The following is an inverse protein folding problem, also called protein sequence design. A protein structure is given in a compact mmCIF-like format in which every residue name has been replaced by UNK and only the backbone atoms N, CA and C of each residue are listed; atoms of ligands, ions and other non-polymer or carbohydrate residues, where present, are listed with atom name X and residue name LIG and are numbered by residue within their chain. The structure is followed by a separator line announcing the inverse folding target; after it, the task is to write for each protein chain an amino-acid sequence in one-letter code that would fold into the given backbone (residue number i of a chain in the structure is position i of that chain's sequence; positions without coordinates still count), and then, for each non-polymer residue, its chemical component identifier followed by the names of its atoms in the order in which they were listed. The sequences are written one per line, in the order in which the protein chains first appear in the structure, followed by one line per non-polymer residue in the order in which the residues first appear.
data_IF_890173655265
#
_entry.id   IF_890173655265
#
_cell.length_a   1.000
_cell.length_b   1.000
_cell.length_c   1.000
_cell.angle_alpha   90.00
_cell.angle_beta   90.00
_cell.angle_gamma   90.00
#
_symmetry.space_group_name_H-M   'P 1'
#
loop_
_entity.id
_entity.type
_entity.pdbx_description
1 polymer ?
#
# COMPACT_ATOMS: atom_id res chain seq x y z
N UNK A 1 3.42 12.93 -8.30
CA UNK A 1 4.25 12.00 -9.29
C UNK A 1 3.29 11.60 -9.86
N UNK A 2 3.92 11.23 -11.44
CA UNK A 2 2.12 10.77 -12.55
C UNK A 2 3.13 9.55 -13.02
N UNK A 3 2.30 8.60 -13.04
CA UNK A 3 2.80 7.49 -14.03
C UNK A 3 2.29 7.57 -15.84
N UNK A 4 3.11 7.52 -16.06
CA UNK A 4 2.35 7.79 -17.81
C UNK A 4 2.60 6.78 -18.60
N UNK A 5 1.49 5.73 -18.76
CA UNK A 5 1.29 4.37 -19.86
C UNK A 5 2.63 3.75 -19.54
N UNK A 6 3.11 3.44 -18.71
CA UNK A 6 4.54 2.86 -18.56
C UNK A 6 4.83 1.10 -18.49
N UNK A 7 5.01 0.21 -19.50
CA UNK A 7 5.23 -0.62 -19.73
C UNK A 7 6.81 -1.01 -19.21
N UNK A 8 6.65 -2.59 -18.75
CA UNK A 8 7.98 -3.21 -18.84
C UNK A 8 8.46 -4.53 -19.07
N UNK A 9 9.38 -4.35 -20.05
CA UNK A 9 9.57 -5.98 -20.24
C UNK A 9 10.84 -6.48 -19.48
N UNK A 10 10.92 -7.67 -18.90
CA UNK A 10 12.43 -8.07 -18.28
C UNK A 10 12.55 -9.46 -19.55
N UNK A 11 13.41 -9.72 -19.98
CA UNK A 11 13.58 -11.18 -20.75
C UNK A 11 12.51 -11.35 -21.55
N UNK A 12 12.06 -10.86 -22.17
CA UNK A 12 11.06 -10.87 -23.43
C UNK A 12 9.42 -10.89 -22.19
N UNK A 13 9.64 -10.92 -21.25
CA UNK A 13 8.51 -11.54 -20.25
C UNK A 13 7.50 -10.01 -19.53
N UNK A 14 6.47 -9.59 -20.60
CA UNK A 14 5.75 -8.36 -19.78
C UNK A 14 5.56 -8.46 -18.65
N UNK A 15 6.27 -7.25 -17.68
CA UNK A 15 6.17 -7.54 -16.00
C UNK A 15 5.17 -6.49 -15.65
N UNK A 16 5.03 -5.26 -16.72
CA UNK A 16 3.90 -4.10 -16.52
C UNK A 16 3.42 -3.89 -18.01
N UNK A 17 2.48 -3.52 -17.66
CA UNK A 17 1.19 -3.46 -19.14
C UNK A 17 0.68 -1.92 -19.11
N UNK A 18 1.10 -0.71 -20.08
CA UNK A 18 -0.30 0.09 -20.03
C UNK A 18 -0.28 0.85 -18.16
N UNK A 19 0.73 0.92 -17.86
CA UNK A 19 0.55 1.20 -16.28
C UNK A 19 -0.11 2.89 -16.13
N UNK A 20 -1.31 3.36 -15.60
CA UNK A 20 -1.35 4.69 -15.73
C UNK A 20 -1.89 4.97 -14.32
N UNK A 21 -1.63 6.22 -13.92
CA UNK A 21 -1.96 6.27 -12.24
C UNK A 21 -1.31 7.38 -11.86
N UNK A 22 -1.80 8.73 -10.60
CA UNK A 22 -0.84 9.60 -10.40
C UNK A 22 -1.08 9.69 -9.25
N UNK A 23 0.05 9.66 -8.01
CA UNK A 23 0.14 10.07 -6.86
C UNK A 23 0.51 11.44 -6.07
N UNK A 24 -0.73 12.34 -5.91
CA UNK A 24 -0.56 13.54 -5.05
C UNK A 24 0.03 13.62 -3.88
N UNK A 25 0.25 14.92 -2.85
CA UNK A 25 0.63 15.18 -2.56
C UNK A 25 0.35 14.75 -0.59
N UNK A 26 1.27 14.87 -0.07
CA UNK A 26 0.47 14.18 1.33
C UNK A 26 -0.41 13.37 1.48
N UNK A 27 -0.61 12.15 0.57
CA UNK A 27 -1.31 10.80 0.64
C UNK A 27 -0.56 9.52 1.13
N UNK A 28 -1.13 8.70 1.65
CA UNK A 28 -0.50 7.26 1.78
C UNK A 28 -1.57 6.76 0.53
N UNK A 29 -0.33 5.84 -0.34
CA UNK A 29 -1.21 5.30 -1.35
C UNK A 29 -0.61 4.01 -1.23
N UNK A 30 -1.65 2.84 -1.38
CA UNK A 30 -1.16 1.73 -0.95
C UNK A 30 -1.48 0.82 -2.48
N UNK A 31 -0.44 0.38 -2.92
CA UNK A 31 0.11 -0.74 -3.86
C UNK A 31 -0.06 -2.17 -3.72
N UNK A 32 -1.58 -2.49 -4.14
CA UNK A 32 -2.00 -3.52 -3.69
C UNK A 32 -1.92 -5.12 -4.76
N UNK A 33 -1.63 -5.76 -4.61
CA UNK A 33 -1.76 -7.01 -5.35
C UNK A 33 -0.62 -8.32 -5.14
N UNK A 34 -1.09 -9.67 -5.59
CA UNK A 34 -0.52 -11.28 -5.45
C UNK A 34 0.81 -10.72 -5.53
N UNK A 35 1.92 -11.85 -5.06
CA UNK A 35 2.91 -11.75 -5.27
C UNK A 35 3.48 -12.14 -6.74
N UNK A 36 4.48 -11.54 -7.67
CA UNK A 36 4.13 -11.71 -8.67
C UNK A 36 3.49 -10.45 -9.63
N UNK A 37 3.02 -9.89 -9.15
CA UNK A 37 1.95 -8.89 -9.75
C UNK A 37 2.73 -7.75 -10.48
N UNK A 38 3.87 -7.64 -10.04
CA UNK A 38 4.44 -6.33 -10.85
C UNK A 38 4.75 -5.03 -10.03
N UNK A 39 4.50 -5.17 -8.28
CA UNK A 39 5.01 -3.96 -7.21
C UNK A 39 5.70 -3.52 -7.48
N UNK A 40 6.81 -4.63 -6.51
CA UNK A 40 8.25 -4.31 -6.93
C UNK A 40 9.16 -3.35 -7.94
N UNK A 41 8.32 -4.21 -9.23
CA UNK A 41 8.84 -3.74 -10.63
C UNK A 41 8.43 -2.20 -11.10
N UNK A 42 6.91 -2.57 -10.22
CA UNK A 42 6.62 -1.04 -10.55
C UNK A 42 7.53 0.20 -9.56
N UNK A 43 7.45 0.13 -8.32
CA UNK A 43 8.14 0.82 -7.11
C UNK A 43 10.02 1.18 -7.69
N UNK A 44 10.31 0.15 -8.24
CA UNK A 44 11.87 0.19 -9.00
C UNK A 44 11.74 1.08 -10.24
N UNK A 45 10.94 0.96 -10.86
CA UNK A 45 10.86 2.20 -12.45
C UNK A 45 10.20 2.71 -11.80
N UNK A 46 9.69 3.54 -10.54
CA UNK A 46 9.14 5.28 -10.28
C UNK A 46 10.14 5.32 -9.47
N UNK A 47 11.10 4.94 -8.87
CA UNK A 47 12.63 4.96 -8.24
C UNK A 47 13.48 5.77 -8.86
N UNK A 48 13.00 4.99 -10.52
CA UNK A 48 14.08 5.47 -12.05
C UNK A 48 15.08 4.45 -11.82
N UNK A 49 15.01 3.47 -11.14
CA UNK A 49 15.87 1.86 -11.27
C UNK A 49 15.81 1.40 -12.63
N UNK A 50 14.56 1.20 -11.97
CA UNK A 50 14.42 0.73 -13.97
C UNK A 50 13.71 1.59 -15.02
N UNK A 51 14.52 1.09 -16.32
CA UNK A 51 13.78 2.30 -17.38
C UNK A 51 12.66 1.43 -17.90
N UNK A 52 11.39 2.13 -17.72
CA UNK A 52 10.57 1.11 -18.74
C UNK A 52 10.90 1.06 -20.00
N UNK A 53 10.16 0.34 -20.79
CA UNK A 53 10.34 -0.09 -22.12
C UNK A 53 9.45 0.96 -23.02
N UNK A 54 7.88 1.53 -22.68
CA UNK A 54 7.29 2.28 -23.08
C UNK A 54 6.64 3.17 -21.35
N UNK A 55 6.23 3.92 -21.87
CA UNK A 55 5.85 5.59 -21.58
C UNK A 55 6.73 6.17 -20.48
N UNK A 56 6.52 7.15 -19.48
CA UNK A 56 7.22 7.78 -18.33
C UNK A 56 7.05 7.97 -17.18
N UNK A 57 7.53 8.20 -16.07
CA UNK A 57 7.38 8.33 -14.90
C UNK A 57 7.81 10.28 -14.93
N UNK A 58 6.97 11.13 -14.04
CA UNK A 58 7.40 12.45 -14.53
C UNK A 58 7.06 12.92 -12.32
N UNK A 59 7.78 13.80 -12.18
CA UNK A 59 7.32 14.76 -10.84
C UNK A 59 7.25 15.97 -11.43
N UNK A 60 6.83 16.71 -11.24
CA UNK A 60 6.63 18.05 -11.49
C UNK A 60 6.46 18.45 -12.90
N UNK A 61 5.62 17.60 -13.73
CA UNK A 61 6.06 17.46 -15.49
C UNK A 61 7.24 17.00 -15.86
N UNK A 62 8.15 16.42 -15.35
CA UNK A 62 9.88 16.15 -15.65
C UNK A 62 9.79 14.83 -15.50
N UNK A 63 10.57 14.23 -16.50
CA UNK A 63 10.90 13.03 -16.66
C UNK A 63 12.08 12.50 -15.71
N UNK A 64 11.66 11.14 -15.06
CA UNK A 64 12.96 11.25 -14.06
C UNK A 64 14.21 10.60 -14.37
N UNK A 65 14.04 10.00 -15.89
CA UNK A 65 14.97 9.27 -16.32
C UNK A 65 15.60 10.14 -17.53
N UNK A 66 15.08 11.88 -17.43
CA UNK A 66 15.87 12.77 -18.78
C UNK A 66 16.30 13.74 -17.83
N UNK A 67 15.76 13.74 -16.59
CA UNK A 67 16.24 14.69 -15.64
C UNK A 67 16.54 14.17 -14.03
N UNK A 68 17.65 13.23 -14.41
CA UNK A 68 18.25 12.42 -12.61
C UNK A 68 18.46 13.89 -11.57
N UNK A 69 18.39 15.17 -11.58
CA UNK A 69 18.60 16.14 -10.33
C UNK A 69 17.08 15.88 -9.77
N UNK A 70 16.21 15.30 -10.38
CA UNK A 70 14.69 15.42 -9.21
C UNK A 70 14.75 13.89 -8.65
N UNK A 71 15.76 13.28 -8.57
CA UNK A 71 15.29 12.17 -7.92
C UNK A 71 15.89 12.58 -6.26
N UNK A 72 16.41 13.49 -6.00
CA UNK A 72 16.33 13.87 -4.88
C UNK A 72 15.09 14.36 -4.12
N UNK A 73 13.62 14.28 -5.06
CA UNK A 73 12.45 14.61 -4.50
C UNK A 73 12.16 13.42 -3.97
N UNK A 74 12.45 12.44 -4.17
CA UNK A 74 12.42 10.33 -4.15
C UNK A 74 12.81 10.16 -3.35
N UNK A 75 12.68 9.08 -2.03
CA UNK A 75 13.49 8.06 -1.36
C UNK A 75 12.93 6.92 -1.84
N UNK A 76 13.28 5.46 -2.14
CA UNK A 76 13.24 3.96 -2.55
C UNK A 76 13.73 3.35 -1.48
N UNK A 77 12.74 2.63 -0.55
CA UNK A 77 13.22 1.81 0.67
C UNK A 77 12.96 0.24 -0.10
N UNK A 78 13.87 -0.43 -0.60
CA UNK A 78 13.38 -1.61 -0.73
C UNK A 78 13.00 -3.22 0.43
N UNK A 79 12.25 -3.65 0.14
CA UNK A 79 12.22 -4.83 0.70
C UNK A 79 13.14 -5.58 1.75
N UNK A 80 14.61 -5.34 1.56
CA UNK A 80 15.72 -5.72 2.01
C UNK A 80 17.13 -4.85 2.07
N UNK A 81 17.11 -4.87 3.51
CA UNK A 81 18.50 -3.80 3.51
C UNK A 81 19.91 -4.60 3.08
N UNK A 82 19.80 -5.74 2.62
CA UNK A 82 20.87 -6.23 2.34
C UNK A 82 22.39 -5.14 1.66
N UNK A 83 22.00 -4.53 1.25
CA UNK A 83 22.77 -3.42 0.23
C UNK A 83 23.48 -2.92 1.26
N UNK A 84 22.90 -2.33 2.60
CA UNK A 84 23.69 -1.36 3.67
C UNK A 84 24.22 -2.25 4.57
N UNK A 85 24.13 -3.87 4.51
CA UNK A 85 24.58 -4.43 5.86
C UNK A 85 25.90 -4.57 6.01
N UNK A 86 27.03 -3.42 5.53
CA UNK A 86 28.32 -3.02 5.62
C UNK A 86 28.62 -1.79 6.00
N UNK A 87 27.84 -1.10 5.56
CA UNK A 87 27.99 0.29 5.69
C UNK A 87 27.43 0.65 7.68
N UNK A 88 28.43 1.30 8.06
CA UNK A 88 27.65 2.06 9.74
C UNK A 88 27.20 3.11 9.26
N UNK A 89 25.92 3.27 10.60
CA UNK A 89 25.18 4.27 10.78
C UNK A 89 25.83 5.48 10.25
N UNK A 90 26.54 5.71 10.77
CA UNK A 90 27.60 7.31 10.12
C UNK A 90 27.72 7.41 9.13
N UNK A 91 28.17 6.37 8.07
CA UNK A 91 28.74 6.05 6.58
C UNK A 91 27.33 6.64 6.30
N UNK A 92 26.45 5.81 6.14
CA UNK A 92 24.96 6.01 5.78
C UNK A 92 24.16 7.29 5.37
N UNK A 93 24.47 8.09 7.24
CA UNK A 93 24.33 9.20 7.29
C UNK A 93 25.22 10.42 6.26
N UNK A 94 26.52 10.28 6.60
CA UNK A 94 27.17 10.92 5.66
C UNK A 94 27.03 10.68 3.76
N UNK A 95 26.35 9.69 3.76
CA UNK A 95 26.07 9.52 2.08
C UNK A 95 24.93 10.36 1.79
N UNK A 96 24.00 10.01 2.59
CA UNK A 96 22.99 10.43 2.90
C UNK A 96 22.21 12.12 2.29
N UNK A 97 23.68 12.66 3.54
CA UNK A 97 23.60 13.94 3.34
C UNK A 97 23.90 14.56 2.01
N UNK A 98 24.52 13.83 1.63
CA UNK A 98 25.28 14.34 -0.12
C UNK A 98 24.40 14.09 -1.33
N UNK A 99 23.46 13.23 -0.69
CA UNK A 99 22.85 12.74 -2.20
C UNK A 99 21.46 13.92 -1.98
N UNK A 100 21.10 13.82 -0.56
CA UNK A 100 19.66 14.97 -0.38
C UNK A 100 19.97 15.85 0.54
N UNK A 101 19.84 17.24 -0.24
CA UNK A 101 20.38 18.40 0.13
C UNK A 101 19.63 18.75 1.69
N UNK A 102 18.42 18.42 2.12
CA UNK A 102 17.43 18.93 2.70
C UNK A 102 17.56 17.32 3.73
N UNK A 103 18.48 16.82 3.60
CA UNK A 103 18.57 15.79 4.88
C UNK A 103 18.68 16.21 5.82
N UNK A 104 17.51 15.86 7.12
CA UNK A 104 17.43 16.44 8.24
C UNK A 104 18.48 15.61 9.39
N UNK A 105 19.53 15.80 10.13
CA UNK A 105 20.19 15.32 11.00
C UNK A 105 19.74 15.21 12.28
N UNK A 106 18.70 16.36 13.01
CA UNK A 106 18.07 16.65 14.44
C UNK A 106 16.98 15.32 14.15
N UNK A 107 16.01 15.10 13.21
CA UNK A 107 15.65 14.63 13.36
C UNK A 107 15.80 13.07 12.91
N UNK A 108 16.72 12.64 12.15
CA UNK A 108 17.02 11.34 12.24
C UNK A 108 17.59 10.98 13.35
N UNK A 109 18.26 11.64 14.25
CA UNK A 109 18.51 11.40 16.29
C UNK A 109 17.84 11.37 16.87
N UNK A 110 16.76 12.28 16.44
CA UNK A 110 15.41 12.62 17.08
C UNK A 110 14.60 11.21 16.88
N UNK A 111 14.23 10.08 16.05
CA UNK A 111 14.09 9.38 15.66
C UNK A 111 14.37 8.11 15.74
N UNK A 112 15.91 8.12 16.05
CA UNK A 112 16.97 7.20 16.18
C UNK A 112 16.84 6.84 17.98
N UNK A 113 16.41 8.12 18.85
CA UNK A 113 16.40 8.06 20.39
C UNK A 113 15.03 7.66 20.15
N UNK A 114 13.85 8.26 20.12
CA UNK A 114 12.99 7.59 20.14
C UNK A 114 12.03 5.90 19.84
N UNK A 115 12.99 5.22 19.27
CA UNK A 115 12.57 3.71 18.84
C UNK A 115 14.33 2.95 19.71
N UNK A 116 14.96 3.80 20.27
CA UNK A 116 15.56 3.12 20.88
C UNK A 116 16.94 2.37 20.24
N UNK A 117 17.25 3.02 18.67
CA UNK A 117 18.03 2.60 17.83
C UNK A 117 19.39 3.44 18.36
N UNK A 118 20.41 2.01 18.69
CA UNK A 118 22.03 2.74 18.95
C UNK A 118 22.27 3.08 17.51
N UNK A 119 23.43 3.77 17.55
CA UNK A 119 24.50 3.85 15.99
C UNK A 119 25.08 2.62 15.93
N UNK A 120 25.10 2.03 15.24
CA UNK A 120 26.13 0.41 14.64
C UNK A 120 27.23 0.79 13.78
N UNK A 121 27.83 0.13 14.45
CA UNK A 121 29.41 -0.05 13.06
C UNK A 121 29.12 -0.32 12.05
N UNK A 122 28.06 -1.35 12.12
CA UNK A 122 27.52 -2.13 10.68
C UNK A 122 26.33 -2.33 10.76
N UNK A 123 25.53 -2.08 9.88
CA UNK A 123 23.78 -1.80 9.73
C UNK A 123 23.48 -3.84 10.01
N UNK A 124 24.62 -4.35 9.78
CA UNK A 124 24.33 -6.09 9.35
C UNK A 124 24.30 -6.75 10.77
N UNK A 125 24.41 -5.74 12.02
CA UNK A 125 24.42 -6.18 13.38
C UNK A 125 22.88 -6.10 14.10
N UNK A 126 22.24 -5.44 13.37
CA UNK A 126 21.01 -5.11 13.58
C UNK A 126 19.74 -6.19 13.22
N UNK A 127 18.83 -6.42 14.18
CA UNK A 127 17.62 -7.48 14.11
C UNK A 127 16.84 -7.06 12.54
N UNK A 128 16.54 -8.08 12.02
CA UNK A 128 15.36 -7.46 10.79
C UNK A 128 14.89 -6.22 10.91
N UNK A 129 14.38 -5.94 12.37
CA UNK A 129 12.74 -5.18 12.72
C UNK A 129 13.84 -4.06 12.58
N UNK A 130 15.06 -4.11 13.69
CA UNK A 130 15.82 -2.37 13.76
C UNK A 130 16.02 -2.15 12.45
N UNK A 131 16.24 -3.33 11.88
CA UNK A 131 16.95 -2.43 10.35
C UNK A 131 15.68 -1.88 9.36
N UNK A 132 14.64 -2.53 9.28
CA UNK A 132 13.35 -2.09 8.82
C UNK A 132 13.04 -0.71 9.20
N UNK A 133 12.94 -0.46 10.52
CA UNK A 133 13.03 1.09 11.00
C UNK A 133 14.09 1.67 10.85
N UNK A 134 15.35 1.54 10.92
CA UNK A 134 16.70 2.37 10.67
C UNK A 134 16.32 2.99 9.21
N UNK A 135 15.70 1.86 7.87
CA UNK A 135 15.56 2.16 6.65
C UNK A 135 14.39 3.58 6.77
N UNK A 136 13.64 2.99 7.17
CA UNK A 136 12.38 4.24 7.30
C UNK A 136 13.01 5.45 7.97
N UNK A 137 13.16 5.44 9.20
CA UNK A 137 14.15 6.69 10.08
C UNK A 137 15.56 7.75 8.78
N UNK A 138 16.29 7.09 8.14
CA UNK A 138 16.89 7.51 7.18
C UNK A 138 15.87 7.74 6.02
N UNK A 139 15.05 7.14 5.51
CA UNK A 139 14.43 7.73 4.61
C UNK A 139 13.20 9.20 4.82
N UNK A 140 12.37 9.03 5.91
CA UNK A 140 11.80 10.56 6.14
C UNK A 140 12.66 11.33 6.93
N UNK A 141 14.29 10.83 6.63
CA UNK A 141 14.86 12.18 7.85
C UNK A 141 15.73 13.11 6.02
N UNK A 142 15.11 11.96 4.44
CA UNK A 142 15.35 12.79 3.47
C UNK A 142 14.94 13.78 3.07
N UNK A 143 13.73 14.32 3.67
CA UNK A 143 12.88 15.56 3.49
C UNK A 143 12.22 14.82 2.55
N UNK A 144 12.42 14.02 1.34
CA UNK A 144 11.76 13.88 0.08
C UNK A 144 10.97 13.43 -0.25
N UNK A 145 10.15 14.21 -0.75
CA UNK A 145 8.39 14.25 -0.98
C UNK A 145 7.76 13.39 -1.92
N UNK A 146 8.23 11.86 -2.06
CA UNK A 146 7.91 11.17 -2.65
C UNK A 146 8.94 9.78 -1.78
N UNK A 147 8.43 9.09 -0.67
CA UNK A 147 9.01 8.06 0.01
C UNK A 147 8.22 6.44 -0.83
N UNK A 148 8.79 6.20 -1.28
CA UNK A 148 8.42 4.27 -2.28
C UNK A 148 9.29 3.06 -0.95
N UNK A 149 8.04 2.59 -0.56
CA UNK A 149 8.46 1.62 0.10
C UNK A 149 7.43 0.06 -0.33
N UNK A 150 8.79 -0.66 -0.49
CA UNK A 150 8.79 -1.94 -1.11
C UNK A 150 8.58 -3.43 0.33
N UNK A 151 7.32 -3.97 0.57
CA UNK A 151 6.96 -4.53 1.62
C UNK A 151 7.43 -4.50 2.57
N UNK A 152 7.74 -3.00 3.13
CA UNK A 152 8.41 -2.41 4.64
C UNK A 152 7.65 -3.53 5.37
N UNK A 153 6.90 -3.73 6.20
CA UNK A 153 6.79 -4.60 7.14
C UNK A 153 6.74 -6.31 7.06
N UNK A 154 7.12 -6.78 5.96
CA UNK A 154 7.58 -8.18 5.52
C UNK A 154 8.48 -8.87 6.95
N UNK A 155 8.04 -10.10 7.30
CA UNK A 155 8.54 -10.68 8.18
C UNK A 155 8.75 -10.24 9.79
N UNK A 156 8.35 -9.24 9.77
CA UNK A 156 8.64 -7.92 10.93
C UNK A 156 7.31 -8.94 12.48
N UNK A 157 7.75 -8.88 13.26
CA UNK A 157 7.13 -9.24 14.76
C UNK A 157 6.03 -8.24 14.49
N UNK A 158 4.98 -8.63 15.28
CA UNK A 158 3.58 -7.65 15.72
C UNK A 158 3.93 -6.13 16.27
N UNK A 159 4.29 -6.30 17.14
CA UNK A 159 5.63 -5.01 17.76
C UNK A 159 6.26 -3.63 16.78
N UNK A 160 6.98 -4.67 16.11
CA UNK A 160 7.43 -3.71 15.17
C UNK A 160 7.11 -3.20 14.39
N UNK A 161 6.41 -4.33 13.72
CA UNK A 161 5.38 -3.97 12.41
C UNK A 161 4.41 -2.89 12.97
N UNK A 162 3.82 -2.90 14.30
CA UNK A 162 2.87 -1.76 14.38
C UNK A 162 3.71 -0.34 14.47
N UNK A 163 4.98 -0.34 15.45
CA UNK A 163 5.65 1.01 15.23
C UNK A 163 6.02 1.35 13.82
N UNK A 164 6.63 0.68 12.64
CA UNK A 164 6.86 1.22 11.61
C UNK A 164 5.47 1.71 11.08
N UNK A 165 3.76 0.79 10.74
CA UNK A 165 2.71 1.85 10.15
C UNK A 165 2.81 2.73 11.36
N UNK A 166 2.89 3.20 12.23
CA UNK A 166 2.62 4.55 13.24
C UNK A 166 3.46 5.37 12.50
N UNK A 167 4.63 4.77 12.26
CA UNK A 167 5.76 6.10 12.04
C UNK A 167 5.87 6.50 10.61
N UNK A 168 5.03 5.78 9.87
CA UNK A 168 4.85 5.82 8.56
C UNK A 168 3.33 7.22 8.45
N UNK A 169 2.34 6.87 9.27
CA UNK A 169 1.23 7.89 9.59
C UNK A 169 1.83 9.10 9.92
N UNK A 170 2.57 9.28 11.11
CA UNK A 170 2.82 10.18 11.54
C UNK A 170 3.33 11.29 11.10
N UNK A 171 4.67 10.57 10.31
CA UNK A 171 5.61 11.44 9.49
C UNK A 171 5.21 11.78 8.00
N UNK A 172 3.82 11.58 7.63
CA UNK A 172 3.05 12.26 6.38
C UNK A 172 2.06 13.09 6.87
N UNK A 173 1.61 12.87 7.82
CA UNK A 173 0.62 13.72 8.76
C UNK A 173 1.58 14.99 9.28
N UNK A 174 2.66 15.14 9.45
CA UNK A 174 3.91 15.94 10.09
C UNK A 174 4.22 16.77 8.47
N UNK A 175 4.82 16.13 7.83
CA UNK A 175 5.68 16.56 6.60
C UNK A 175 4.86 16.69 5.09
N UNK A 176 3.38 16.65 4.92
CA UNK A 176 2.70 16.13 3.68
C UNK A 176 3.47 15.38 2.42
N UNK A 177 4.77 14.75 3.14
CA UNK A 177 5.45 14.03 2.54
C UNK A 177 4.38 12.64 1.91
N UNK A 178 4.51 12.03 0.33
CA UNK A 178 3.09 11.37 -0.06
C UNK A 178 4.39 10.23 -0.28
N UNK A 179 3.69 8.71 0.58
CA UNK A 179 4.56 7.35 0.70
C UNK A 179 3.55 7.02 -0.50
N UNK A 180 4.37 6.18 -1.40
CA UNK A 180 3.46 4.97 -2.21
C UNK A 180 3.86 3.14 -1.13
N UNK A 181 3.05 2.63 -0.64
CA UNK A 181 3.74 1.45 -0.19
C UNK A 181 3.14 0.04 -0.38
N UNK A 182 3.88 -0.49 -1.08
CA UNK A 182 3.33 -2.32 -1.63
C UNK A 182 3.15 -3.08 -0.28
N UNK A 183 2.17 -3.88 -0.53
CA UNK A 183 1.72 -5.05 0.40
C UNK A 183 0.98 -5.84 -0.38
N UNK A 184 0.95 -6.95 0.18
CA UNK A 184 0.28 -8.42 -0.07
C UNK A 184 -0.66 -8.44 1.08
N UNK A 185 -1.00 -7.65 2.08
CA UNK A 185 -1.81 -7.99 3.43
C UNK A 185 -2.72 -6.48 3.25
N UNK A 186 -3.78 -6.90 3.23
CA UNK A 186 -4.77 -5.73 3.18
C UNK A 186 -5.46 -4.85 4.18
N UNK A 187 -5.34 -5.99 5.55
CA UNK A 187 -5.69 -5.40 6.81
C UNK A 187 -4.57 -4.61 7.67
N UNK A 188 -3.36 -4.49 6.69
CA UNK A 188 -1.86 -3.53 7.23
C UNK A 188 -2.18 -2.22 7.08
N UNK A 189 -2.63 -2.22 5.64
CA UNK A 189 -2.85 -1.00 4.27
C UNK A 189 -4.27 0.01 5.15
N UNK A 190 -5.48 -0.67 5.16
CA UNK A 190 -6.46 -0.36 5.62
C UNK A 190 -6.72 0.87 6.77
N UNK A 191 -5.41 0.95 7.37
CA UNK A 191 -5.82 1.69 8.83
C UNK A 191 -5.15 2.92 9.06
N UNK A 192 -4.38 3.06 7.29
CA UNK A 192 -3.06 3.77 6.67
C UNK A 192 -3.26 5.07 5.53
N UNK A 193 -3.77 3.84 4.56
CA UNK A 193 -3.83 4.65 3.40
C UNK A 193 -5.09 5.45 2.63
N UNK A 194 -5.13 6.36 2.08
CA UNK A 194 -6.30 7.29 1.47
C UNK A 194 -6.67 6.58 0.24
N UNK A 195 -5.50 6.41 -0.39
CA UNK A 195 -5.79 5.85 -1.91
C UNK A 195 -5.57 4.13 -2.04
N UNK A 196 -5.87 3.30 -2.60
CA UNK A 196 -5.25 1.91 -2.98
C UNK A 196 -5.48 1.72 -4.36
N UNK A 197 -4.40 1.75 -5.35
CA UNK A 197 -4.08 0.73 -6.84
C UNK A 197 -3.79 -0.59 -6.28
N UNK A 198 -4.69 -1.22 -6.98
CA UNK A 198 -4.71 -2.56 -7.54
C UNK A 198 -4.00 -2.80 -8.44
N UNK A 199 -3.08 -4.09 -8.32
CA UNK A 199 -2.45 -4.20 -9.46
C UNK A 199 -2.71 -6.15 -9.79
N UNK A 200 -2.98 -6.24 -10.99
CA UNK A 200 -3.36 -6.98 -11.27
C UNK A 200 -2.45 -7.95 -13.22
N UNK A 201 -1.92 -8.82 -12.95
CA UNK A 201 -1.36 -9.32 -14.03
C UNK A 201 -0.44 -8.31 -14.75
N UNK A 202 0.18 -7.65 -14.27
CA UNK A 202 0.97 -6.35 -14.44
C UNK A 202 0.22 -4.86 -15.19
N UNK A 203 -1.14 -5.34 -14.57
CA UNK A 203 -2.22 -3.86 -14.81
C UNK A 203 -2.21 -3.41 -13.80
N UNK A 204 -2.79 -1.69 -13.92
CA UNK A 204 -3.60 -1.37 -12.96
C UNK A 204 -5.16 -1.80 -13.45
N UNK A 205 -5.54 -2.62 -11.89
CA UNK A 205 -7.16 -3.07 -12.10
C UNK A 205 -8.34 -1.94 -12.04
N UNK A 206 -7.67 -1.52 -10.44
CA UNK A 206 -8.29 -0.26 -10.31
C UNK A 206 -7.69 0.42 -9.47
N UNK A 207 -7.54 1.73 -9.12
CA UNK A 207 -7.66 2.84 -8.31
C UNK A 207 -8.56 3.82 -7.71
N UNK A 208 -8.36 3.59 -6.77
CA UNK A 208 -9.48 3.81 -5.29
C UNK A 208 -9.73 4.78 -4.00
N UNK A 209 -10.26 5.98 -4.37
CA UNK A 209 -10.07 6.41 -2.61
C UNK A 209 -10.87 5.54 -1.73
N UNK A 210 -10.39 5.23 -0.55
CA UNK A 210 -10.74 4.65 0.17
C UNK A 210 -11.68 4.81 1.00
N UNK A 211 -12.62 6.40 1.06
CA UNK A 211 -13.61 7.13 1.72
C UNK A 211 -14.75 6.33 0.80
N UNK A 212 -14.63 6.53 -0.68
CA UNK A 212 -15.56 6.21 -1.68
C UNK A 212 -15.94 4.68 -1.94
N UNK A 213 -14.67 3.89 -1.53
CA UNK A 213 -15.20 2.31 -1.25
C UNK A 213 -16.08 2.07 -0.41
N UNK A 214 -16.15 2.94 1.16
CA UNK A 214 -17.06 2.93 2.03
C UNK A 214 -18.56 3.32 1.83
N UNK A 215 -18.57 3.89 0.47
CA UNK A 215 -19.67 4.96 0.02
C UNK A 215 -20.43 4.04 -0.76
N UNK A 216 -19.97 3.18 -1.60
CA UNK A 216 -20.09 2.14 -2.36
C UNK A 216 -21.24 0.80 -2.03
N UNK A 217 -20.31 0.34 -0.97
CA UNK A 217 -21.36 -0.89 -0.03
C UNK A 217 -21.50 -0.54 0.97
N UNK A 218 -22.35 -1.72 1.42
CA UNK A 218 -22.51 -2.05 3.33
C UNK A 218 -22.34 -3.18 3.40
N UNK A 219 -21.54 -3.58 4.53
CA UNK A 219 -21.19 -5.28 4.37
C UNK A 219 -22.41 -5.59 5.87
N UNK A 220 -23.13 -6.45 5.72
CA UNK A 220 -24.24 -7.15 6.33
C UNK A 220 -23.65 -8.56 6.86
N UNK A 221 -24.31 -8.89 7.93
CA UNK A 221 -24.71 -10.28 8.70
C UNK A 221 -26.10 -10.40 8.66
N UNK A 222 -26.73 -11.93 7.99
CA UNK A 222 -27.51 -12.57 8.10
C UNK A 222 -27.73 -13.61 8.01
N UNK A 223 -28.89 -14.23 9.48
CA UNK A 223 -29.59 -15.49 9.42
C UNK A 223 -30.57 -15.78 8.90
N UNK A 224 -30.79 -16.79 8.40
CA UNK A 224 -32.35 -17.24 7.61
C UNK A 224 -32.50 -18.61 8.39
N UNK A 225 -33.62 -18.95 8.26
CA UNK A 225 -34.11 -20.57 9.13
C UNK A 225 -34.14 -21.70 7.99
N UNK A 226 -33.89 -21.14 6.52
CA UNK A 226 -33.33 -22.00 5.61
C UNK A 226 -31.88 -21.26 4.74
N UNK A 227 -32.00 -21.27 3.90
CA UNK A 227 -31.33 -21.05 2.52
C UNK A 227 -31.53 -19.29 2.35
N UNK A 228 -30.47 -18.53 2.11
CA UNK A 228 -30.32 -17.53 1.58
C UNK A 228 -31.86 -17.52 0.42
N UNK A 229 -32.22 -16.56 0.64
CA UNK A 229 -33.83 -16.47 -0.53
C UNK A 229 -33.11 -15.80 -1.74
N UNK A 230 -33.68 -16.25 -2.96
CA UNK A 230 -32.80 -16.50 -4.37
C UNK A 230 -33.23 -14.42 -4.11
N UNK A 231 -34.45 -13.61 -3.69
CA UNK A 231 -34.88 -12.32 -3.68
C UNK A 231 -33.49 -11.86 -3.28
N UNK A 232 -33.08 -12.26 -2.25
CA UNK A 232 -32.09 -11.48 -1.33
C UNK A 232 -30.78 -12.10 -1.77
N UNK A 233 -30.63 -13.37 -2.60
CA UNK A 233 -29.16 -13.58 -3.34
C UNK A 233 -28.68 -13.03 -4.58
N UNK A 234 -30.03 -12.15 -5.30
CA UNK A 234 -29.81 -12.02 -6.37
C UNK A 234 -29.03 -10.11 -6.72
N UNK A 235 -29.25 -9.34 -5.04
CA UNK A 235 -28.85 -8.19 -4.89
C UNK A 235 -27.16 -8.40 -4.05
N UNK A 236 -26.89 -9.28 -4.21
CA UNK A 236 -25.78 -9.68 -2.93
C UNK A 236 -24.29 -9.93 -3.39
N UNK A 237 -23.44 -9.60 -3.24
CA UNK A 237 -22.20 -10.63 -2.90
C UNK A 237 -21.96 -11.74 -1.85
N UNK A 238 -22.10 -12.57 -1.82
CA UNK A 238 -22.07 -13.36 -0.57
C UNK A 238 -20.65 -13.50 -0.60
N UNK A 239 -19.73 -13.27 0.52
CA UNK A 239 -18.56 -13.05 1.35
C UNK A 239 -18.43 -14.12 1.79
N UNK A 240 -19.21 -14.82 3.09
CA UNK A 240 -19.02 -15.56 3.59
C UNK A 240 -20.35 -16.93 4.10
N UNK A 241 -19.95 -18.05 4.39
CA UNK A 241 -21.53 -18.81 4.69
C UNK A 241 -20.83 -19.70 5.74
N UNK A 242 -21.67 -19.65 6.84
CA UNK A 242 -21.23 -20.41 8.11
C UNK A 242 -22.45 -20.98 8.43
N UNK A 243 -23.10 -21.95 8.11
CA UNK A 243 -24.14 -22.95 8.21
C UNK A 243 -25.53 -21.67 7.30
N UNK A 244 -26.33 -21.49 8.86
CA UNK A 244 -27.25 -20.35 8.16
C UNK A 244 -27.39 -18.90 8.17
N UNK A 245 -26.05 -18.38 8.30
CA UNK A 245 -25.51 -17.18 8.70
C UNK A 245 -24.49 -16.71 7.30
N UNK A 246 -24.41 -15.79 6.85
CA UNK A 246 -24.62 -15.18 5.50
C UNK A 246 -23.54 -13.62 6.05
N UNK A 247 -22.29 -13.41 5.44
CA UNK A 247 -21.95 -12.78 5.51
C UNK A 247 -21.98 -12.07 4.07
N UNK A 248 -22.95 -11.03 3.72
CA UNK A 248 -23.18 -10.47 2.62
C UNK A 248 -22.72 -8.93 2.36
N UNK A 249 -22.01 -8.81 1.24
CA UNK A 249 -21.90 -7.20 0.99
C UNK A 249 -22.87 -6.59 -0.02
N UNK A 250 -23.05 -5.44 -0.13
CA UNK A 250 -24.75 -4.79 -0.27
C UNK A 250 -24.75 -3.36 -1.28
N UNK A 251 -24.71 -3.22 -2.18
CA UNK A 251 -24.85 -2.05 -2.95
C UNK A 251 -25.16 -1.31 -2.53
N UNK A 252 -24.67 0.01 -1.91
CA UNK A 252 -25.69 0.90 -1.39
C UNK A 252 -26.49 1.92 -2.06
N UNK A 253 -26.71 1.36 -3.80
CA UNK A 253 -27.71 2.21 -4.35
C UNK A 253 -28.64 1.14 -4.57
N UNK A 254 -28.95 -0.04 -4.05
CA UNK A 254 -29.84 -0.93 -4.17
C UNK A 254 -30.69 -0.02 -2.90
N UNK A 255 -31.53 0.30 -3.78
CA UNK A 255 -32.76 0.57 -2.86
C UNK A 255 -33.92 -0.71 -2.49
N UNK A 256 -33.76 -1.92 -3.37
CA UNK A 256 -34.57 -2.78 -3.24
C UNK A 256 -34.37 -4.19 -2.33
N UNK A 257 -33.34 -4.11 -2.04
CA UNK A 257 -32.55 -4.94 -1.29
C UNK A 257 -33.21 -4.77 0.00
N UNK A 258 -33.38 -3.35 0.96
CA UNK A 258 -33.78 -3.54 2.59
C UNK A 258 -35.28 -4.01 2.09
N UNK A 259 -35.87 -3.86 0.91
CA UNK A 259 -37.66 -4.67 1.42
C UNK A 259 -37.26 -6.03 0.56
N UNK A 260 -36.56 -6.68 -0.12
CA UNK A 260 -36.17 -7.56 -0.16
C UNK A 260 -35.79 -8.89 1.42
N UNK A 261 -34.63 -8.03 2.11
CA UNK A 261 -34.53 -8.35 2.84
C UNK A 261 -35.44 -8.72 4.19
N UNK A 262 -36.71 -7.79 4.34
CA UNK A 262 -37.49 -7.94 5.15
C UNK A 262 -38.73 -8.71 4.84
N UNK A 263 -38.99 -9.03 3.89
CA UNK A 263 -39.86 -9.80 2.73
C UNK A 263 -39.53 -11.36 3.49
N UNK A 264 -38.07 -11.42 3.58
CA UNK A 264 -37.18 -13.16 3.62
C UNK A 264 -37.33 -12.97 5.16
N UNK A 265 -38.00 -12.33 6.25
CA UNK A 265 -37.80 -12.71 7.56
C UNK A 265 -36.79 -13.18 8.22
N UNK A 266 -35.51 -12.50 7.99
CA UNK A 266 -34.56 -12.92 8.50
C UNK A 266 -34.55 -13.16 10.23
N UNK A 267 -34.07 -14.32 11.13
CA UNK A 267 -33.55 -14.63 12.45
C UNK A 267 -33.15 -13.36 12.74
N UNK A 268 -32.09 -12.99 12.13
CA UNK A 268 -31.54 -11.45 12.88
C UNK A 268 -30.24 -10.89 11.68
N UNK A 269 -30.11 -9.60 11.46
CA UNK A 269 -29.79 -8.93 10.48
C UNK A 269 -28.80 -7.74 10.91
N UNK A 270 -27.61 -7.27 10.92
CA UNK A 270 -26.87 -6.39 11.28
C UNK A 270 -25.81 -6.35 10.22
N UNK A 271 -25.78 -4.45 10.55
CA UNK A 271 -24.62 -4.57 9.35
C UNK A 271 -23.29 -4.35 10.18
N UNK A 272 -22.06 -4.81 9.53
CA UNK A 272 -20.60 -4.52 10.19
C UNK A 272 -19.88 -4.05 9.03
N UNK A 273 -18.82 -3.18 10.44
CA UNK A 273 -17.34 -2.81 9.59
C UNK A 273 -17.16 -3.46 8.17
N UNK A 274 -17.23 -3.04 7.85
CA UNK A 274 -16.37 -2.94 5.62
C UNK A 274 -15.40 -3.11 6.03
N UNK A 275 -14.34 -4.13 5.35
CA UNK A 275 -12.93 -3.95 5.45
C UNK A 275 -12.76 -4.03 3.99
N UNK A 276 -11.00 -3.25 3.54
CA UNK A 276 -10.77 -3.28 2.09
C UNK A 276 -10.56 -4.60 1.88
N UNK A 277 -10.48 -5.87 2.36
CA UNK A 277 -10.52 -7.28 1.57
C UNK A 277 -11.84 -7.28 1.15
N UNK A 278 -12.93 -7.52 1.99
CA UNK A 278 -14.25 -7.43 1.48
C UNK A 278 -14.74 -6.86 0.35
N UNK A 279 -14.27 -5.53 -0.07
CA UNK A 279 -14.53 -4.91 -1.09
C UNK A 279 -13.60 -5.67 -2.32
N UNK A 280 -12.28 -5.85 -2.19
CA UNK A 280 -11.79 -6.56 -3.00
C UNK A 280 -12.18 -8.04 -3.48
N UNK A 281 -12.75 -8.56 -2.90
CA UNK A 281 -13.68 -10.59 -3.13
C UNK A 281 -14.94 -9.88 -3.62
N UNK A 282 -15.62 -8.76 -3.36
CA UNK A 282 -16.79 -8.61 -4.27
C UNK A 282 -16.19 -8.20 -5.45
N UNK A 283 -15.27 -6.81 -5.87
CA UNK A 283 -14.97 -6.50 -7.18
C UNK A 283 -14.53 -7.31 -7.79
N UNK A 284 -13.35 -8.59 -7.93
CA UNK A 284 -12.16 -9.22 -7.99
C UNK A 284 -12.87 -10.85 -8.23
N UNK A 285 -14.52 -11.16 -7.61
CA UNK A 285 -15.30 -12.45 -8.46
C UNK A 285 -15.03 -13.60 -8.10
N UNK A 286 -14.25 -13.02 -6.24
CA UNK A 286 -13.71 -14.63 -5.71
C UNK A 286 -12.67 -14.56 -4.95
N UNK A 287 -12.89 -15.49 -3.46
CA UNK A 287 -12.06 -15.51 -2.52
C UNK A 287 -10.61 -16.11 -2.02
N UNK A 288 -9.82 -16.32 -3.83
CA UNK A 288 -9.18 -16.52 -4.45
C UNK A 288 -8.00 -15.63 -5.53
N UNK A 289 -8.29 -13.88 -5.79
CA UNK A 289 -8.27 -13.72 -6.51
C UNK A 289 -7.29 -12.38 -5.40
N UNK A 290 -7.22 -12.38 -4.58
CA UNK A 290 -6.64 -11.67 -3.59
C UNK A 290 -5.22 -11.71 -3.10
#
# INVERSE_FOLDING_TARGET
MEIKHVSKQIRRVDILRDIDFSAGEGNIIGLVGRNGAGKTTLLRTMAGILKPTHGDVLIDGKSIFKHPEIKEKLMFVPDSSEAMKNYSTKELVYLYRHIYPEFDVDHFDALMYRFGLERASKIGHYSKGMSALFSLILAFSTNARYILLDEPTDGLDVIIKRQVLQMIVEEVAEKETSVIISSHRLDELEYMVNEVVLIKDGKVNSHYQLDDMKKEYRKMQAAFDDALPEDVASHVHILEQTGRVYTLLVPRSDDTFDAALKEARPIFYEELPMSLEDYFVAKLGGKHDV
#
